data_IF_293233134546
#
_entry.id   IF_293233134546
#
_cell.length_a   1.000
_cell.length_b   1.000
_cell.length_c   1.000
_cell.angle_alpha   90.00
_cell.angle_beta   90.00
_cell.angle_gamma   90.00
#
_symmetry.space_group_name_H-M   'P 1'
#
loop_
_entity.id
_entity.type
_entity.pdbx_description
1 polymer ?
#
# COMPACT_ATOMS: atom_id res chain seq x y z
N UNK A 1 12.96 -7.80 -30.43
CA UNK A 1 13.14 -8.92 -29.39
C UNK A 1 14.09 -8.55 -28.76
N UNK A 2 15.81 -7.96 -28.98
CA UNK A 2 16.59 -8.44 -28.74
C UNK A 2 16.68 -6.77 -27.28
N UNK A 3 15.86 -5.73 -27.67
CA UNK A 3 15.70 -4.65 -26.23
C UNK A 3 15.00 -5.49 -25.22
N UNK A 4 13.63 -6.30 -25.51
CA UNK A 4 13.00 -7.37 -25.09
C UNK A 4 13.93 -7.77 -23.71
N UNK A 5 15.04 -8.83 -24.31
CA UNK A 5 15.95 -9.80 -23.96
C UNK A 5 17.06 -8.66 -22.49
N UNK A 6 16.84 -8.00 -23.53
CA UNK A 6 17.93 -6.46 -22.99
C UNK A 6 17.50 -6.10 -21.36
N UNK A 7 16.08 -5.73 -21.51
CA UNK A 7 15.02 -5.60 -20.07
C UNK A 7 14.86 -6.46 -19.41
N UNK A 8 14.41 -7.91 -19.95
CA UNK A 8 14.40 -8.56 -18.90
C UNK A 8 15.73 -9.66 -18.05
N UNK A 9 16.97 -9.28 -19.22
CA UNK A 9 18.21 -9.37 -18.44
C UNK A 9 18.88 -8.32 -17.16
N UNK A 10 18.19 -7.16 -17.28
CA UNK A 10 18.78 -6.21 -16.76
C UNK A 10 17.57 -6.03 -15.41
N UNK A 11 16.10 -6.31 -15.14
CA UNK A 11 15.20 -6.71 -14.20
C UNK A 11 15.80 -7.74 -13.36
N UNK A 12 16.16 -8.90 -14.07
CA UNK A 12 16.66 -10.27 -13.20
C UNK A 12 17.45 -9.69 -12.49
N UNK A 13 18.40 -9.28 -13.44
CA UNK A 13 20.02 -8.49 -12.44
C UNK A 13 19.86 -7.72 -11.08
N UNK A 14 18.37 -6.85 -11.54
CA UNK A 14 18.39 -5.69 -10.46
C UNK A 14 17.78 -6.27 -9.10
N UNK A 15 16.72 -7.53 -9.82
CA UNK A 15 16.17 -8.28 -8.79
C UNK A 15 16.99 -9.19 -7.92
N UNK A 16 18.11 -9.93 -8.89
CA UNK A 16 18.94 -10.62 -7.86
C UNK A 16 20.18 -10.18 -7.52
N UNK A 17 20.39 -8.81 -7.21
CA UNK A 17 20.91 -7.78 -6.65
C UNK A 17 20.50 -6.79 -5.69
N UNK A 18 18.85 -7.14 -5.56
CA UNK A 18 17.80 -6.52 -4.73
C UNK A 18 18.21 -7.44 -3.45
N UNK A 19 18.06 -8.78 -3.74
CA UNK A 19 17.49 -9.88 -3.08
C UNK A 19 19.24 -10.45 -2.22
N UNK A 20 20.36 -10.03 -2.82
CA UNK A 20 21.89 -10.36 -2.23
C UNK A 20 22.49 -9.32 -1.70
N UNK A 21 21.95 -7.88 -1.98
CA UNK A 21 22.48 -6.75 -1.04
C UNK A 21 21.53 -6.04 -0.75
N UNK A 22 21.88 -6.34 1.06
CA UNK A 22 20.61 -5.13 1.94
C UNK A 22 21.30 -3.52 1.73
N UNK A 23 21.43 -3.57 1.05
CA UNK A 23 22.20 -1.93 0.73
C UNK A 23 21.80 -1.35 -0.55
N UNK A 24 20.41 -1.18 -1.19
CA UNK A 24 19.84 -0.64 -2.48
C UNK A 24 20.22 0.87 -1.85
N UNK A 25 20.77 1.67 -3.07
CA UNK A 25 20.93 3.09 -3.28
C UNK A 25 19.38 3.40 -3.87
N UNK A 26 19.14 4.65 -3.15
CA UNK A 26 18.17 5.80 -3.65
C UNK A 26 18.06 5.67 -5.10
N UNK A 27 18.54 6.07 -5.54
CA UNK A 27 18.67 5.93 -7.30
C UNK A 27 18.02 4.50 -7.46
N UNK A 28 18.46 3.41 -7.09
CA UNK A 28 17.47 2.16 -7.46
C UNK A 28 16.56 1.75 -7.06
N UNK A 29 15.74 2.35 -6.18
CA UNK A 29 14.40 2.57 -5.45
C UNK A 29 12.98 2.78 -6.19
N UNK A 30 14.04 4.26 -6.73
CA UNK A 30 13.05 5.00 -7.70
C UNK A 30 12.91 4.64 -9.21
N UNK A 31 13.98 3.97 -9.40
CA UNK A 31 13.63 3.15 -10.61
C UNK A 31 12.90 1.97 -10.61
N UNK A 32 12.73 0.83 -9.34
CA UNK A 32 12.72 -0.31 -9.85
C UNK A 32 10.85 0.08 -9.03
N UNK A 33 10.50 0.87 -8.53
CA UNK A 33 9.11 1.52 -8.17
C UNK A 33 8.52 1.91 -9.18
N UNK A 34 9.22 3.23 -10.12
CA UNK A 34 8.60 3.57 -11.20
C UNK A 34 8.41 2.20 -12.30
N UNK A 35 9.63 1.37 -12.38
CA UNK A 35 9.45 0.01 -13.49
C UNK A 35 8.09 -0.91 -13.13
N UNK A 36 8.04 -0.90 -11.60
CA UNK A 36 6.97 -1.52 -11.13
C UNK A 36 5.69 -0.90 -11.15
N UNK A 37 5.23 0.59 -11.27
CA UNK A 37 4.02 0.91 -11.89
C UNK A 37 3.85 1.08 -13.46
N UNK A 38 4.99 1.26 -14.32
CA UNK A 38 4.54 0.81 -15.85
C UNK A 38 4.38 -0.47 -16.03
N UNK A 39 4.91 -1.50 -14.89
CA UNK A 39 5.03 -3.04 -15.91
C UNK A 39 3.32 -3.70 -15.29
N UNK A 40 2.71 -2.87 -14.21
CA UNK A 40 1.79 -3.75 -13.54
C UNK A 40 0.31 -3.09 -14.50
N UNK A 41 0.35 -1.95 -15.53
CA UNK A 41 -1.03 -2.33 -16.58
C UNK A 41 -0.67 -3.49 -17.32
N UNK A 42 0.44 -3.60 -17.85
CA UNK A 42 1.13 -4.45 -18.95
C UNK A 42 0.82 -5.84 -18.47
N UNK A 43 1.49 -6.22 -17.01
CA UNK A 43 0.76 -7.34 -16.04
C UNK A 43 -0.68 -7.72 -16.68
N UNK A 44 -1.49 -7.03 -16.08
CA UNK A 44 -3.22 -6.77 -15.59
C UNK A 44 -3.79 -7.41 -17.35
N UNK A 45 -2.96 -6.23 -18.47
CA UNK A 45 -3.46 -6.82 -19.67
C UNK A 45 -3.23 -8.26 -19.82
N UNK A 46 -1.93 -8.57 -20.16
CA UNK A 46 -1.68 -10.08 -20.33
C UNK A 46 -2.69 -11.11 -19.76
N UNK A 47 -2.76 -10.43 -18.38
CA UNK A 47 -2.99 -11.53 -17.18
C UNK A 47 -4.55 -11.82 -17.99
N UNK A 48 -5.75 -11.08 -18.41
CA UNK A 48 -6.65 -10.77 -19.25
C UNK A 48 -6.74 -11.90 -20.33
N UNK A 49 -5.75 -11.62 -20.93
CA UNK A 49 -5.37 -12.36 -22.10
C UNK A 49 -5.26 -14.08 -21.83
N UNK A 50 -4.67 -14.64 -21.14
CA UNK A 50 -4.28 -16.16 -20.31
C UNK A 50 -4.78 -16.28 -19.42
N UNK A 51 -6.25 -15.89 -19.15
CA UNK A 51 -7.08 -15.84 -18.20
C UNK A 51 -6.60 -16.18 -16.76
N UNK A 52 -5.44 -15.37 -16.76
CA UNK A 52 -4.85 -15.61 -15.15
C UNK A 52 -5.60 -14.94 -14.65
N UNK A 53 -6.03 -15.78 -12.99
CA UNK A 53 -6.16 -15.08 -11.97
C UNK A 53 -5.67 -13.55 -11.68
N UNK A 54 -6.26 -12.60 -11.85
CA UNK A 54 -6.09 -11.31 -11.40
C UNK A 54 -5.65 -10.72 -9.99
N UNK A 55 -6.18 -11.37 -9.09
CA UNK A 55 -6.19 -11.39 -7.85
C UNK A 55 -4.89 -11.90 -7.47
N UNK A 56 -4.50 -12.77 -7.52
CA UNK A 56 -3.04 -13.12 -7.35
C UNK A 56 -1.95 -12.22 -7.78
N UNK A 57 -2.17 -11.63 -9.22
CA UNK A 57 -1.42 -10.42 -9.47
C UNK A 57 -1.44 -9.57 -8.60
N UNK A 58 -2.63 -9.08 -8.20
CA UNK A 58 -2.51 -7.84 -7.33
C UNK A 58 -1.66 -8.01 -6.25
N UNK A 59 -1.96 -9.17 -5.32
CA UNK A 59 -1.28 -9.85 -4.19
C UNK A 59 -0.18 -10.06 -4.20
N UNK A 60 0.58 -10.24 -5.19
CA UNK A 60 2.17 -10.40 -5.59
C UNK A 60 2.82 -9.00 -5.64
N UNK A 61 1.73 -8.40 -6.74
CA UNK A 61 2.36 -7.02 -6.70
C UNK A 61 2.48 -5.93 -4.95
N UNK A 62 1.30 -6.48 -4.49
CA UNK A 62 1.43 -5.83 -2.78
C UNK A 62 2.38 -6.38 -2.10
N UNK A 63 2.58 -7.55 -2.02
CA UNK A 63 3.98 -8.02 -1.80
C UNK A 63 5.28 -7.67 -1.89
N UNK A 64 5.73 -7.43 -3.28
CA UNK A 64 6.98 -6.47 -3.67
C UNK A 64 6.75 -5.40 -2.87
N UNK A 65 5.90 -4.42 -3.60
CA UNK A 65 5.88 -3.21 -3.23
C UNK A 65 6.34 -3.11 -1.51
N UNK A 66 5.41 -3.94 -0.41
CA UNK A 66 5.73 -3.70 1.06
C UNK A 66 7.17 -4.40 1.19
N UNK A 67 8.09 -5.22 0.48
CA UNK A 67 9.42 -5.74 0.39
C UNK A 67 10.20 -4.46 0.14
N UNK A 68 9.77 -4.21 -0.92
CA UNK A 68 10.44 -2.59 -1.27
C UNK A 68 10.58 -1.91 -0.44
N UNK A 69 9.46 -1.47 0.67
CA UNK A 69 9.57 -0.21 1.24
C UNK A 69 10.11 -0.38 2.74
N UNK A 70 9.67 -1.93 2.96
CA UNK A 70 10.72 -2.46 4.23
C UNK A 70 12.19 -2.25 4.14
N UNK A 71 12.66 -2.41 2.85
CA UNK A 71 14.23 -2.24 2.87
C UNK A 71 14.39 -0.85 2.59
N UNK A 72 13.75 -0.01 2.36
CA UNK A 72 14.34 1.89 2.85
C UNK A 72 14.31 2.18 3.92
N UNK A 73 14.05 1.39 4.76
CA UNK A 73 13.85 1.35 6.77
C UNK A 73 13.61 2.56 6.88
N UNK A 74 12.33 3.18 6.44
CA UNK A 74 12.22 4.65 6.12
C UNK A 74 11.36 4.26 8.08
N UNK A 75 12.11 5.59 8.77
CA UNK A 75 11.50 5.95 9.98
C UNK A 75 11.06 7.42 9.91
N UNK A 76 9.74 7.32 10.18
CA UNK A 76 9.03 8.73 10.50
C UNK A 76 8.33 8.56 12.10
N UNK A 77 7.65 9.62 12.59
CA UNK A 77 7.06 9.69 14.04
C UNK A 77 5.42 10.07 13.87
N UNK A 78 5.00 8.99 14.68
CA UNK A 78 3.92 8.87 14.69
C UNK A 78 2.70 9.82 13.63
N UNK A 79 2.70 11.24 14.19
CA UNK A 79 1.82 12.28 13.85
C UNK A 79 2.34 12.23 12.21
N UNK A 80 3.05 11.92 11.77
CA UNK A 80 3.77 11.76 10.22
C UNK A 80 3.14 10.77 9.53
N UNK A 81 2.63 9.82 10.38
CA UNK A 81 2.38 8.48 9.63
C UNK A 81 0.64 8.31 9.49
N UNK A 82 0.10 7.93 8.58
CA UNK A 82 -1.51 8.13 8.39
C UNK A 82 -1.86 6.13 7.98
N UNK A 83 -2.56 5.52 9.02
CA UNK A 83 -3.36 4.53 8.88
C UNK A 83 -4.78 5.09 8.09
N UNK A 84 -4.70 3.94 6.57
CA UNK A 84 -6.18 4.15 5.55
C UNK A 84 -6.60 2.82 6.23
N UNK A 85 -7.64 2.85 6.47
CA UNK A 85 -8.86 2.08 6.75
C UNK A 85 -10.11 1.66 5.73
N UNK A 86 -10.49 0.39 5.43
CA UNK A 86 -11.84 0.14 4.76
C UNK A 86 -13.05 0.22 5.79
N UNK A 87 -14.21 0.59 5.65
CA UNK A 87 -15.27 0.67 6.49
C UNK A 87 -15.76 -0.90 6.79
N UNK A 88 -15.51 -1.75 6.13
CA UNK A 88 -15.93 -3.00 5.57
C UNK A 88 -15.16 -3.90 7.26
N UNK A 89 -13.96 -3.03 7.89
CA UNK A 89 -13.31 -3.49 9.10
C UNK A 89 -14.17 -3.09 10.19
N UNK A 90 -15.44 -2.53 10.13
CA UNK A 90 -16.18 -2.47 10.93
C UNK A 90 -17.21 -3.38 11.45
N UNK A 91 -18.06 -3.82 12.28
CA UNK A 91 -18.71 -4.73 12.24
C UNK A 91 -20.18 -3.85 11.59
N UNK A 92 -20.65 -4.64 10.71
CA UNK A 92 -21.91 -4.25 9.88
C UNK A 92 -23.31 -4.23 10.62
N UNK A 93 -23.63 -4.52 12.09
CA UNK A 93 -24.32 -4.23 13.06
C UNK A 93 -23.64 -3.44 13.74
N UNK A 94 -22.89 -2.11 14.32
CA UNK A 94 -22.32 -1.19 14.80
C UNK A 94 -23.62 -0.25 14.98
N UNK A 95 -24.13 0.86 15.17
CA UNK A 95 -24.52 1.99 15.69
C UNK A 95 -23.67 3.06 15.57
N UNK A 96 -22.73 3.22 15.85
CA UNK A 96 -21.42 4.22 16.18
C UNK A 96 -20.78 3.52 14.92
N UNK A 97 -20.84 4.66 13.64
CA UNK A 97 -20.35 4.50 12.49
C UNK A 97 -19.00 5.20 12.06
N UNK A 98 -17.68 4.31 12.21
CA UNK A 98 -16.66 5.11 11.97
C UNK A 98 -16.46 6.02 10.51
N UNK A 99 -17.00 6.00 9.94
CA UNK A 99 -16.71 6.75 8.61
C UNK A 99 -16.70 7.72 8.37
N UNK A 100 -17.11 8.76 9.46
CA UNK A 100 -16.90 10.32 9.75
C UNK A 100 -15.82 10.17 10.72
N UNK A 101 -15.47 9.69 11.72
CA UNK A 101 -14.44 9.63 12.25
C UNK A 101 -14.41 8.06 13.29
N UNK A 102 -12.73 7.81 13.39
CA UNK A 102 -12.44 6.68 13.70
C UNK A 102 -13.07 6.50 15.10
N UNK A 103 -12.80 7.93 16.07
CA UNK A 103 -13.06 7.77 17.29
C UNK A 103 -14.33 7.74 17.80
N UNK A 104 -15.25 7.59 17.40
CA UNK A 104 -16.95 7.04 17.21
C UNK A 104 -16.76 5.72 17.51
N UNK A 105 -15.96 4.82 17.37
CA UNK A 105 -15.87 3.73 17.99
C UNK A 105 -15.91 3.66 19.46
N UNK A 106 -16.61 2.80 20.31
CA UNK A 106 -16.93 2.60 21.96
C UNK A 106 -16.06 1.66 22.17
N UNK A 107 -14.91 1.10 21.30
CA UNK A 107 -14.17 0.03 22.39
C UNK A 107 -14.95 -1.21 22.42
N UNK A 108 -15.74 -2.02 21.94
CA UNK A 108 -16.59 -3.15 22.28
C UNK A 108 -15.81 -4.06 21.96
N UNK A 109 -14.88 -4.10 21.26
CA UNK A 109 -14.27 -6.09 20.69
C UNK A 109 -14.89 -6.73 20.04
N UNK A 110 -16.02 -6.08 19.26
CA UNK A 110 -16.65 -6.94 18.50
C UNK A 110 -15.95 -7.00 16.98
N UNK A 111 -14.94 -6.32 16.69
CA UNK A 111 -13.94 -5.80 15.44
C UNK A 111 -12.99 -5.53 15.77
N UNK A 112 -12.49 -5.58 14.37
CA UNK A 112 -10.54 -5.24 14.88
C UNK A 112 -9.90 -3.66 15.06
N UNK A 113 -11.48 -2.93 14.89
CA UNK A 113 -11.17 -1.61 14.86
C UNK A 113 -11.21 -0.72 16.01
N UNK A 114 -11.16 -1.78 17.07
CA UNK A 114 -10.48 -1.63 18.91
C UNK A 114 -9.55 -1.30 18.67
N UNK A 115 -8.96 -2.32 18.34
CA UNK A 115 -7.25 -2.62 18.47
C UNK A 115 -6.04 -1.92 17.42
N UNK A 116 -7.20 -1.20 16.06
CA UNK A 116 -6.43 -0.42 15.33
C UNK A 116 -6.19 1.05 16.42
N UNK A 117 -7.42 1.16 16.85
CA UNK A 117 -7.62 2.35 17.37
C UNK A 117 -6.43 2.46 19.15
N UNK A 118 -6.43 1.26 19.53
CA UNK A 118 -5.40 1.18 20.66
C UNK A 118 -3.85 1.60 20.40
N UNK A 119 -3.90 1.30 18.83
CA UNK A 119 -2.61 1.10 18.44
C UNK A 119 -2.20 2.47 18.04
N UNK A 120 -3.05 3.25 17.46
CA UNK A 120 -3.45 4.47 16.92
C UNK A 120 -2.98 5.58 18.14
N UNK A 121 -3.79 5.11 19.45
CA UNK A 121 -3.25 6.07 20.72
C UNK A 121 -2.07 5.76 21.17
N UNK A 122 -1.77 4.26 20.99
CA UNK A 122 -0.17 3.88 21.51
C UNK A 122 1.00 4.60 21.05
N UNK A 123 0.79 4.91 19.47
CA UNK A 123 1.82 5.12 19.31
C UNK A 123 1.71 6.97 18.35
N UNK A 124 0.91 7.28 18.95
CA UNK A 124 0.33 8.93 18.43
C UNK A 124 0.21 8.50 16.93
N UNK A 125 -0.43 7.64 16.12
CA UNK A 125 -0.98 7.44 15.08
C UNK A 125 -2.18 8.18 14.23
N UNK A 126 -2.41 9.18 13.37
CA UNK A 126 -3.89 8.87 12.89
C UNK A 126 -4.00 8.26 12.32
N UNK A 127 -5.27 7.30 12.03
CA UNK A 127 -6.13 6.65 11.10
C UNK A 127 -6.90 7.21 10.70
N UNK A 128 -7.61 7.35 9.48
CA UNK A 128 -8.75 7.60 8.75
C UNK A 128 -9.00 6.78 7.89
N UNK A 129 -11.06 6.66 7.88
CA UNK A 129 -11.79 5.41 7.04
C UNK A 129 -11.89 5.88 5.59
N UNK A 130 -11.71 5.22 4.57
CA UNK A 130 -11.36 5.50 3.38
C UNK A 130 -12.87 4.94 2.21
N UNK A 131 -14.01 5.01 1.67
CA UNK A 131 -14.83 4.40 1.53
C UNK A 131 -14.64 4.04 -0.08
N UNK A 132 -13.34 4.89 -0.16
CA UNK A 132 -13.06 4.44 -1.79
C UNK A 132 -11.21 5.39 -2.00
N UNK A 133 -11.35 5.28 -3.23
CA UNK A 133 -9.96 5.51 -3.34
C UNK A 133 -9.93 7.07 -3.64
N UNK A 134 -11.51 7.81 -3.80
CA UNK A 134 -11.28 9.26 -4.29
C UNK A 134 -11.20 9.88 -2.60
N UNK A 135 -11.65 9.06 -1.57
CA UNK A 135 -11.59 9.75 -0.20
C UNK A 135 -10.44 9.28 0.23
N UNK A 136 -9.83 8.11 0.32
CA UNK A 136 -8.80 8.01 0.28
C UNK A 136 -7.26 9.19 -0.11
N UNK A 137 -7.54 9.51 -1.65
CA UNK A 137 -6.73 10.80 -2.21
C UNK A 137 -7.01 11.85 -1.24
N UNK A 138 -8.67 12.51 -0.91
CA UNK A 138 -8.59 13.74 -0.37
C UNK A 138 -7.42 13.40 1.63
N UNK A 139 -8.05 12.49 1.99
CA UNK A 139 -7.40 12.24 3.22
C UNK A 139 -5.95 11.88 3.32
N UNK A 140 -4.82 11.80 1.74
CA UNK A 140 -3.48 12.11 1.65
C UNK A 140 -3.29 13.51 2.01
N UNK A 141 -3.88 14.07 0.63
CA UNK A 141 -3.54 15.22 0.44
C UNK A 141 -4.13 16.29 1.69
N UNK A 142 -5.27 16.06 2.21
CA UNK A 142 -5.17 16.73 3.86
C UNK A 142 -4.38 16.88 5.02
N UNK A 143 -4.13 15.58 4.58
CA UNK A 143 -3.41 15.34 6.22
C UNK A 143 -1.48 15.19 5.98
N UNK A 144 -1.34 15.36 4.03
CA UNK A 144 -0.08 15.44 4.13
C UNK A 144 1.31 14.20 4.83
N UNK A 145 0.94 13.09 4.85
CA UNK A 145 1.71 12.27 5.41
C UNK A 145 3.02 12.11 4.89
N UNK A 146 3.76 11.21 5.78
CA UNK A 146 5.42 11.01 5.20
C UNK A 146 5.15 9.50 5.13
N UNK A 147 4.78 8.70 5.25
CA UNK A 147 4.37 7.09 5.19
C UNK A 147 2.72 7.04 5.65
N UNK A 148 2.57 5.81 5.03
CA UNK A 148 1.23 5.59 5.02
C UNK A 148 1.05 4.17 5.32
N UNK A 149 0.28 4.09 5.63
CA UNK A 149 -0.31 2.30 5.79
C UNK A 149 -1.83 2.32 5.56
N UNK A 150 -1.76 1.32 4.62
CA UNK A 150 -3.51 1.29 3.99
C UNK A 150 -3.77 -0.31 4.45
N UNK A 151 -4.56 -0.39 4.84
CA UNK A 151 -5.77 -1.63 4.70
C UNK A 151 -6.57 -1.67 3.83
N UNK A 152 -6.73 -2.57 2.74
CA UNK A 152 -7.71 -2.41 1.63
C UNK A 152 -7.83 -3.90 0.91
N UNK A 153 -8.74 -4.22 0.62
CA UNK A 153 -8.63 -5.15 -0.62
C UNK A 153 -7.21 -5.42 -1.66
N UNK A 154 -6.98 -6.19 -2.51
CA UNK A 154 -6.02 -6.40 -3.13
C UNK A 154 -6.29 -5.45 -4.31
N UNK A 155 -7.50 -5.44 -5.07
CA UNK A 155 -7.91 -4.38 -5.95
C UNK A 155 -7.42 -3.14 -5.91
N UNK A 156 -7.61 -2.67 -4.43
CA UNK A 156 -7.86 -1.43 -3.68
C UNK A 156 -6.21 -0.77 -3.42
N UNK A 157 -5.54 -1.64 -3.20
CA UNK A 157 -4.71 -1.72 -2.69
C UNK A 157 -3.61 -1.02 -3.41
N UNK A 158 -3.75 -2.22 -4.57
CA UNK A 158 -2.85 -2.09 -5.90
C UNK A 158 -3.11 -1.01 -6.74
N UNK A 159 -4.03 -0.50 -6.96
CA UNK A 159 -4.61 0.75 -7.52
C UNK A 159 -3.85 1.82 -6.72
N UNK A 160 -4.22 2.10 -5.32
CA UNK A 160 -3.71 2.48 -4.21
C UNK A 160 -2.12 3.35 -4.29
N UNK A 161 -1.56 2.07 -4.20
CA UNK A 161 0.17 1.57 -4.03
C UNK A 161 0.53 2.77 -5.62
N UNK A 162 -0.51 2.27 -6.61
CA UNK A 162 0.25 3.09 -8.33
C UNK A 162 -0.07 4.55 -8.46
N UNK A 163 -0.96 4.78 -7.95
CA UNK A 163 -1.50 6.24 -7.84
C UNK A 163 -1.05 6.98 -7.08
N UNK A 164 -0.32 6.64 -5.73
CA UNK A 164 0.67 7.39 -4.99
C UNK A 164 2.06 6.66 -4.89
N UNK A 165 2.35 7.76 -5.90
CA UNK A 165 3.95 7.86 -6.10
C UNK A 165 5.11 7.75 -5.41
N UNK A 166 4.75 8.84 -4.56
CA UNK A 166 6.10 9.86 -3.97
C UNK A 166 5.88 9.27 -2.19
N UNK A 167 4.87 9.19 -1.91
CA UNK A 167 4.78 8.52 -0.41
C UNK A 167 4.82 6.80 -0.45
N UNK A 168 5.52 6.65 0.82
CA UNK A 168 5.59 5.36 0.81
C UNK A 168 4.63 4.42 1.58
N UNK A 169 3.99 3.61 0.66
CA UNK A 169 2.60 2.82 1.03
C UNK A 169 2.97 1.22 0.97
N UNK A 170 2.59 0.89 2.36
CA UNK A 170 2.75 -0.12 2.49
C UNK A 170 1.25 -0.91 3.29
#
# INVERSE_FOLDING_TARGET
LVIFIIVFLWTTFLIYRVINNKKISKVNHRLLKGFLGNIYPLIIWISKVFKIDIDNIRRVFGKVNNFIVMTKNIKVNGNELLILLPHCLQDSECQYKITTDINNCRMCGKCDIKGIVDLCNKYNVKAVVATGGTLAREWIKKKRPKAIIAVACERDLASGINDVKVIPVM
#
